data_IF_145102084382
#
_entry.id   IF_145102084382
#
_cell.length_a   1.000
_cell.length_b   1.000
_cell.length_c   1.000
_cell.angle_alpha   90.00
_cell.angle_beta   90.00
_cell.angle_gamma   90.00
#
_symmetry.space_group_name_H-M   'P 1'
#
loop_
_entity.id
_entity.type
_entity.pdbx_description
1 polymer ?
#
# COMPACT_ATOMS: atom_id res chain seq x y z
N UNK A 1 -57.69 13.72 -5.66
CA UNK A 1 -58.53 12.68 -5.47
C UNK A 1 -58.55 11.75 -6.43
N UNK A 2 -58.50 10.34 -5.57
CA UNK A 2 -58.72 8.71 -5.70
C UNK A 2 -57.99 8.50 -7.16
N UNK A 3 -57.70 6.87 -7.14
CA UNK A 3 -57.75 5.83 -6.11
C UNK A 3 -57.00 4.52 -7.19
N UNK A 4 -55.94 4.17 -6.11
CA UNK A 4 -55.70 2.45 -6.61
C UNK A 4 -55.48 1.37 -7.33
N UNK A 5 -54.76 0.71 -7.86
CA UNK A 5 -54.87 -0.62 -7.28
C UNK A 5 -53.28 -1.40 -7.70
N UNK A 6 -52.42 -1.69 -6.76
CA UNK A 6 -51.48 -2.85 -6.83
C UNK A 6 -52.23 -3.85 -7.58
N UNK A 7 -50.65 -4.72 -8.28
CA UNK A 7 -50.77 -5.83 -8.68
C UNK A 7 -49.56 -6.52 -8.61
N UNK A 8 -48.92 -7.21 -7.37
CA UNK A 8 -48.07 -7.91 -7.76
C UNK A 8 -48.56 -9.75 -7.61
N UNK A 9 -47.74 -10.16 -8.76
CA UNK A 9 -47.50 -11.89 -8.46
C UNK A 9 -47.12 -12.74 -9.59
N UNK A 10 -45.75 -12.81 -9.50
CA UNK A 10 -45.61 -14.86 -9.86
C UNK A 10 -44.57 -15.00 -8.72
N UNK A 11 -44.71 -16.43 -8.29
CA UNK A 11 -44.01 -17.29 -7.57
C UNK A 11 -42.61 -18.00 -7.30
N UNK A 12 -41.78 -17.93 -7.05
CA UNK A 12 -40.45 -19.00 -6.64
C UNK A 12 -41.35 -20.17 -6.07
N UNK A 13 -40.90 -21.35 -6.30
CA UNK A 13 -41.03 -22.73 -6.11
C UNK A 13 -40.36 -23.26 -5.00
N UNK A 14 -40.89 -23.88 -3.76
CA UNK A 14 -40.89 -24.29 -2.94
C UNK A 14 -39.92 -25.38 -2.98
N UNK A 15 -39.10 -25.43 -2.14
CA UNK A 15 -38.10 -26.54 -1.47
C UNK A 15 -38.84 -27.44 -0.73
N UNK A 16 -39.14 -28.60 -0.75
CA UNK A 16 -39.99 -29.68 0.19
C UNK A 16 -39.19 -30.15 0.97
N UNK A 17 -39.33 -30.41 2.40
CA UNK A 17 -39.05 -31.44 3.63
C UNK A 17 -39.08 -32.17 3.86
N UNK A 18 -38.41 -33.22 3.69
CA UNK A 18 -38.78 -35.10 3.45
C UNK A 18 -38.54 -35.49 4.90
N UNK A 19 -39.49 -35.65 5.76
CA UNK A 19 -38.99 -36.15 7.10
C UNK A 19 -39.19 -37.54 7.13
N UNK A 20 -37.74 -38.93 7.42
CA UNK A 20 -38.52 -39.91 8.14
C UNK A 20 -37.87 -39.86 9.49
N UNK A 21 -38.56 -40.48 10.40
CA UNK A 21 -38.86 -40.81 11.44
C UNK A 21 -38.29 -42.24 11.84
N UNK A 22 -37.52 -42.84 12.19
CA UNK A 22 -37.54 -43.95 13.38
C UNK A 22 -37.17 -43.60 14.60
N UNK A 23 -38.01 -44.03 15.38
CA UNK A 23 -38.06 -44.69 16.66
C UNK A 23 -37.21 -45.87 17.29
N UNK A 24 -36.59 -46.12 18.08
CA UNK A 24 -36.61 -46.64 19.36
C UNK A 24 -35.30 -46.71 20.07
N UNK A 25 -34.57 -46.40 21.23
CA UNK A 25 -34.57 -47.45 22.28
C UNK A 25 -33.64 -46.98 23.79
N UNK A 26 -33.94 -46.71 24.76
CA UNK A 26 -33.35 -45.88 25.89
C UNK A 26 -32.13 -46.46 26.04
N UNK A 27 -31.33 -46.41 26.84
CA UNK A 27 -30.49 -46.76 27.75
C UNK A 27 -29.72 -45.41 28.65
N UNK A 28 -29.75 -46.02 30.10
CA UNK A 28 -29.45 -45.45 31.39
C UNK A 28 -28.21 -44.52 31.46
N UNK A 29 -27.80 -43.36 32.17
CA UNK A 29 -26.74 -42.14 32.31
C UNK A 29 -26.34 -42.92 33.73
N UNK A 30 -24.97 -43.39 34.16
CA UNK A 30 -24.69 -43.17 35.27
C UNK A 30 -24.69 -41.96 35.76
N UNK A 31 -24.91 -41.50 36.99
CA UNK A 31 -24.07 -40.08 37.97
C UNK A 31 -23.00 -40.24 38.70
N UNK A 32 -21.70 -39.41 38.04
CA UNK A 32 -20.74 -39.59 38.85
C UNK A 32 -20.58 -38.03 39.40
N UNK A 33 -20.43 -38.69 40.49
CA UNK A 33 -19.98 -37.47 41.76
C UNK A 33 -18.61 -36.91 41.73
N UNK A 34 -17.74 -36.12 41.53
CA UNK A 34 -16.08 -35.60 41.99
C UNK A 34 -16.18 -35.60 43.45
N UNK A 35 -15.63 -36.25 44.24
CA UNK A 35 -14.96 -36.38 45.17
C UNK A 35 -14.09 -35.30 45.08
N UNK A 36 -14.34 -34.02 46.46
CA UNK A 36 -13.01 -33.40 46.34
C UNK A 36 -11.79 -33.79 47.47
N UNK A 37 -10.50 -33.78 46.53
CA UNK A 37 -9.11 -33.83 47.04
C UNK A 37 -8.25 -32.67 46.77
N UNK A 38 -7.97 -32.06 47.98
CA UNK A 38 -7.24 -31.11 48.11
C UNK A 38 -5.75 -31.71 47.55
N UNK A 39 -4.78 -30.40 47.34
CA UNK A 39 -3.30 -30.52 47.20
C UNK A 39 -2.41 -30.97 45.83
N UNK A 40 -2.58 -29.89 45.21
CA UNK A 40 -1.38 -29.46 44.63
C UNK A 40 -0.77 -27.96 44.96
N UNK A 41 0.48 -27.86 45.31
CA UNK A 41 1.27 -26.69 45.39
C UNK A 41 0.90 -25.70 44.66
N UNK A 42 0.85 -24.35 45.17
CA UNK A 42 0.96 -23.20 44.12
C UNK A 42 2.45 -23.07 43.97
N UNK A 43 3.07 -23.03 42.73
CA UNK A 43 4.21 -22.43 42.15
C UNK A 43 3.23 -20.66 41.96
N UNK A 44 3.86 -19.45 42.41
CA UNK A 44 3.19 -18.44 41.84
C UNK A 44 3.40 -17.86 40.12
N UNK A 45 2.37 -17.43 39.53
CA UNK A 45 2.43 -17.23 38.55
C UNK A 45 3.18 -16.44 38.00
N UNK A 46 3.81 -16.40 36.62
CA UNK A 46 4.41 -15.19 36.23
C UNK A 46 3.99 -13.84 35.44
N UNK A 47 3.90 -12.85 35.68
CA UNK A 47 3.63 -11.63 35.08
C UNK A 47 2.31 -11.29 34.79
N UNK A 48 1.87 -10.41 35.50
CA UNK A 48 0.09 -9.92 34.88
C UNK A 48 0.03 -10.04 32.85
N UNK A 49 -0.79 -10.59 32.41
CA UNK A 49 -1.46 -10.74 31.05
C UNK A 49 -1.69 -9.15 30.54
N UNK A 50 -1.55 -9.17 29.40
CA UNK A 50 -2.57 -7.48 29.00
C UNK A 50 -3.77 -7.82 29.57
N UNK A 51 -4.48 -9.27 28.97
CA UNK A 51 -6.02 -9.33 29.07
C UNK A 51 -5.91 -8.66 30.89
N UNK A 52 -5.27 -9.17 32.04
CA UNK A 52 -5.58 -8.49 33.33
C UNK A 52 -5.74 -7.33 33.41
N UNK A 53 -4.52 -6.59 33.35
CA UNK A 53 -4.80 -5.02 32.84
C UNK A 53 -6.23 -4.50 32.09
N UNK A 54 -6.34 -4.71 31.11
CA UNK A 54 -7.45 -4.26 30.09
C UNK A 54 -8.94 -4.87 31.01
N UNK A 55 -8.96 -5.89 32.03
CA UNK A 55 -10.13 -6.79 32.81
C UNK A 55 -10.14 -5.48 33.73
N UNK A 56 -9.09 -5.26 34.47
CA UNK A 56 -8.95 -4.63 35.52
C UNK A 56 -9.57 -3.18 35.58
N UNK A 57 -8.70 -2.50 34.22
CA UNK A 57 -9.45 -1.24 33.96
C UNK A 57 -10.68 -1.09 33.36
N UNK A 58 -11.44 -2.28 33.17
CA UNK A 58 -12.74 -2.52 32.45
C UNK A 58 -13.57 -2.73 33.77
N UNK A 59 -13.19 -3.62 34.78
CA UNK A 59 -13.59 -3.32 36.25
C UNK A 59 -14.30 -2.04 36.55
N UNK A 60 -12.87 -1.38 36.60
CA UNK A 60 -12.69 0.17 37.05
C UNK A 60 -13.69 1.23 36.52
N UNK A 61 -13.44 1.20 35.43
CA UNK A 61 -13.75 2.11 34.51
C UNK A 61 -15.94 1.66 33.96
N UNK A 62 -16.09 0.49 34.05
CA UNK A 62 -17.20 0.11 34.09
C UNK A 62 -17.75 -0.58 34.86
N UNK A 63 -17.64 0.29 36.08
CA UNK A 63 -18.18 -0.33 37.50
C UNK A 63 -19.05 0.92 37.64
N UNK A 64 -20.25 0.56 38.79
CA UNK A 64 -20.90 1.45 39.12
C UNK A 64 -20.83 2.43 39.81
N UNK A 65 -19.32 2.55 39.82
CA UNK A 65 -18.79 4.15 40.76
C UNK A 65 -18.40 5.15 39.56
N UNK A 66 -18.57 4.86 37.99
CA UNK A 66 -18.87 5.96 37.06
C UNK A 66 -20.01 6.10 36.30
N UNK A 67 -20.41 7.33 36.56
CA UNK A 67 -21.40 7.44 35.16
C UNK A 67 -20.97 7.41 33.80
N UNK A 68 -22.17 6.25 32.84
CA UNK A 68 -21.53 5.74 31.65
C UNK A 68 -20.94 7.00 30.63
N UNK A 69 -21.88 8.14 30.45
CA UNK A 69 -22.20 9.04 30.04
C UNK A 69 -20.36 9.82 30.27
N UNK A 70 -19.83 10.10 31.63
CA UNK A 70 -18.29 10.54 31.98
C UNK A 70 -17.60 9.64 31.68
N UNK A 71 -17.52 8.23 31.36
CA UNK A 71 -16.56 7.44 31.36
C UNK A 71 -16.38 7.51 29.93
N UNK A 72 -17.53 7.70 28.91
CA UNK A 72 -17.79 7.67 27.58
C UNK A 72 -16.69 9.03 27.23
N UNK A 73 -17.33 9.92 27.66
CA UNK A 73 -16.51 11.66 26.72
C UNK A 73 -14.48 11.83 27.61
N UNK A 74 -14.65 10.82 28.83
CA UNK A 74 -13.19 10.69 28.91
C UNK A 74 -12.29 9.97 27.87
N UNK A 75 -13.38 8.86 27.98
CA UNK A 75 -11.94 8.24 26.88
C UNK A 75 -12.03 8.13 25.42
N UNK A 76 -13.22 8.66 25.55
CA UNK A 76 -13.26 9.62 23.39
C UNK A 76 -12.20 10.98 23.89
N UNK A 77 -12.00 11.70 24.85
CA UNK A 77 -11.41 12.99 24.75
C UNK A 77 -9.42 12.43 25.17
N UNK A 78 -9.64 11.54 25.55
CA UNK A 78 -8.08 10.49 26.24
C UNK A 78 -7.68 10.18 24.40
N UNK A 79 -8.61 9.26 23.79
CA UNK A 79 -8.54 8.72 22.84
C UNK A 79 -8.62 9.97 21.39
N UNK A 80 -8.97 10.98 21.16
CA UNK A 80 -8.48 11.90 20.07
C UNK A 80 -7.27 12.39 20.79
N UNK A 81 -7.06 13.01 21.35
CA UNK A 81 -6.02 13.60 22.20
C UNK A 81 -4.85 12.92 21.40
N UNK A 82 -5.03 11.68 22.30
CA UNK A 82 -3.57 10.48 21.27
C UNK A 82 -3.36 10.65 19.87
N UNK A 83 -4.44 10.23 19.54
CA UNK A 83 -4.65 10.39 17.72
C UNK A 83 -3.90 11.17 17.50
N UNK A 84 -4.34 12.56 17.90
CA UNK A 84 -3.52 13.83 17.18
C UNK A 84 -1.90 13.84 17.46
N UNK A 85 -1.68 13.64 18.65
CA UNK A 85 -0.42 13.09 19.28
C UNK A 85 0.49 12.47 17.97
N UNK A 86 -0.12 11.09 18.22
CA UNK A 86 0.54 10.16 17.25
C UNK A 86 0.17 10.71 15.68
N UNK A 87 -0.79 11.40 15.51
CA UNK A 87 -0.75 11.43 13.89
C UNK A 87 0.40 12.88 13.65
N UNK A 88 0.46 13.82 14.64
CA UNK A 88 1.64 14.89 14.13
C UNK A 88 2.84 14.24 14.08
N UNK A 89 3.41 13.37 14.82
CA UNK A 89 4.70 12.57 14.34
C UNK A 89 4.56 11.60 13.28
N UNK A 90 3.62 10.63 12.98
CA UNK A 90 3.79 10.35 11.62
C UNK A 90 3.81 10.68 10.67
N UNK A 91 2.68 12.54 10.23
CA UNK A 91 2.53 12.59 9.41
C UNK A 91 2.48 14.61 9.82
N UNK A 92 3.34 14.93 9.67
CA UNK A 92 3.68 16.45 9.99
C UNK A 92 2.52 17.23 8.94
N UNK A 93 1.78 17.90 9.72
CA UNK A 93 0.55 18.84 9.01
C UNK A 93 1.43 20.28 9.40
N UNK A 94 0.90 21.36 8.73
CA UNK A 94 0.58 22.95 9.38
C UNK A 94 -0.80 23.12 9.66
N UNK A 95 -0.82 23.99 10.68
CA UNK A 95 -1.66 24.87 11.74
C UNK A 95 -2.70 24.67 11.19
N UNK A 96 -3.41 24.39 9.46
CA UNK A 96 -4.75 23.97 9.24
C UNK A 96 -5.03 22.19 9.48
N UNK A 97 -4.31 21.66 9.80
CA UNK A 97 -4.11 20.51 9.14
C UNK A 97 -3.79 19.85 8.19
N UNK A 98 -2.83 20.68 7.09
CA UNK A 98 -2.61 19.73 5.76
C UNK A 98 -1.52 19.04 6.29
N UNK A 99 -1.38 17.52 5.67
CA UNK A 99 -0.54 17.01 5.52
C UNK A 99 0.71 17.47 4.68
N UNK A 100 1.98 17.45 5.22
CA UNK A 100 3.60 18.01 4.56
C UNK A 100 4.19 16.91 3.90
N UNK A 101 4.67 16.73 2.95
CA UNK A 101 5.71 15.41 2.84
C UNK A 101 7.29 15.89 2.90
N UNK A 102 8.11 15.77 4.05
CA UNK A 102 9.13 15.83 3.97
C UNK A 102 9.98 15.43 2.83
N UNK A 103 10.87 16.60 2.79
CA UNK A 103 11.97 16.18 1.54
C UNK A 103 12.72 15.21 1.54
N UNK A 104 12.95 14.33 0.42
CA UNK A 104 14.65 13.33 0.47
C UNK A 104 15.86 14.08 0.96
N UNK A 105 16.42 13.86 1.52
CA UNK A 105 17.86 14.40 1.77
C UNK A 105 19.14 13.81 0.45
N UNK A 106 19.27 12.96 0.26
CA UNK A 106 20.16 12.62 -0.48
C UNK A 106 19.43 12.55 -2.14
N UNK A 107 20.32 13.44 -2.80
CA UNK A 107 19.99 13.58 -4.53
C UNK A 107 20.93 13.03 -5.54
N UNK A 108 21.02 12.33 -6.35
CA UNK A 108 21.23 11.84 -6.98
C UNK A 108 21.58 12.99 -7.93
N UNK A 109 22.93 14.01 -7.90
CA UNK A 109 23.08 14.85 -8.98
C UNK A 109 23.07 14.29 -10.53
N UNK A 110 22.64 14.98 -11.25
CA UNK A 110 23.49 14.34 -12.53
C UNK A 110 24.28 14.09 -13.57
N UNK A 111 25.14 14.33 -11.91
CA UNK A 111 26.66 14.37 -12.72
C UNK A 111 27.29 13.01 -12.16
N UNK A 112 27.54 11.98 -13.70
CA UNK A 112 28.67 10.97 -13.24
C UNK A 112 30.18 11.14 -12.69
N UNK A 113 30.24 10.48 -12.24
CA UNK A 113 30.38 9.27 -12.87
C UNK A 113 29.25 8.29 -11.51
N UNK A 114 28.89 7.08 -12.43
CA UNK A 114 27.54 6.32 -11.81
C UNK A 114 28.78 5.54 -10.80
N UNK A 115 28.01 5.09 -10.16
CA UNK A 115 29.05 3.57 -9.02
C UNK A 115 28.94 2.41 -9.84
N UNK A 116 30.17 1.63 -9.76
CA UNK A 116 30.16 0.69 -10.70
C UNK A 116 29.24 -0.01 -9.68
N UNK A 117 29.03 -0.13 -8.58
CA UNK A 117 28.26 -1.48 -7.13
C UNK A 117 27.26 -0.37 -7.03
N UNK A 118 25.85 -0.79 -7.42
CA UNK A 118 24.94 0.13 -6.90
C UNK A 118 23.98 -0.88 -6.19
N UNK A 119 23.75 -0.83 -5.10
CA UNK A 119 22.41 -1.18 -4.65
C UNK A 119 21.14 -1.01 -4.22
N UNK A 120 19.75 -1.45 -4.61
CA UNK A 120 18.32 -1.22 -4.39
C UNK A 120 17.80 -1.56 -2.81
N UNK A 121 17.59 -0.75 -1.97
CA UNK A 121 16.71 -1.35 -0.65
C UNK A 121 15.26 -0.46 -1.33
N UNK A 122 14.18 -1.53 -1.26
CA UNK A 122 13.08 -0.87 -1.31
C UNK A 122 11.70 -1.85 -0.03
N UNK A 123 10.71 -1.40 -0.20
CA UNK A 123 9.82 -1.95 0.41
C UNK A 123 8.26 -2.38 -0.58
N UNK A 124 7.97 -3.24 -0.64
CA UNK A 124 6.70 -3.40 -1.36
C UNK A 124 5.33 -2.43 -1.27
N UNK A 125 4.98 -2.35 0.06
CA UNK A 125 4.15 -1.69 0.26
C UNK A 125 4.33 0.11 -0.56
N UNK A 126 5.52 0.73 -0.12
CA UNK A 126 5.79 1.94 -0.67
C UNK A 126 5.77 2.13 -2.50
N UNK A 127 4.70 3.13 -2.58
CA UNK A 127 4.32 3.52 -4.14
C UNK A 127 5.66 4.14 -4.67
N UNK A 128 6.29 4.84 -3.83
CA UNK A 128 7.66 5.54 -4.66
C UNK A 128 8.70 4.52 -4.74
N UNK A 129 8.62 3.45 -4.13
CA UNK A 129 10.09 2.53 -4.02
C UNK A 129 8.86 1.51 -5.36
N UNK A 130 7.96 1.44 -5.23
CA UNK A 130 7.54 0.58 -6.56
C UNK A 130 7.86 1.14 -7.94
N UNK A 131 8.10 2.60 -7.73
CA UNK A 131 8.52 3.25 -8.96
C UNK A 131 9.56 2.74 -9.75
N UNK A 132 10.45 2.91 -8.67
CA UNK A 132 11.99 1.97 -9.17
C UNK A 132 12.47 0.67 -9.44
N UNK A 133 11.25 -0.24 -9.01
CA UNK A 133 11.35 -1.70 -9.30
C UNK A 133 10.56 -1.75 -10.77
N UNK A 134 9.69 -0.93 -11.08
CA UNK A 134 9.48 -0.83 -12.58
C UNK A 134 10.09 -0.31 -13.22
N UNK A 135 11.03 0.42 -13.42
CA UNK A 135 11.58 0.84 -14.11
C UNK A 135 13.09 -0.17 -14.54
N UNK A 136 13.39 -0.38 -13.06
CA UNK A 136 14.10 -1.46 -13.26
C UNK A 136 14.10 -2.76 -14.10
N UNK A 137 12.59 -2.97 -13.63
CA UNK A 137 12.24 -4.12 -14.93
C UNK A 137 12.01 -4.00 -16.32
N UNK A 138 11.58 -2.52 -16.36
CA UNK A 138 11.64 -2.52 -18.28
C UNK A 138 12.78 -1.69 -18.61
N UNK A 139 13.79 -1.53 -18.06
CA UNK A 139 15.05 -1.39 -18.26
C UNK A 139 15.98 -2.71 -18.48
N UNK A 140 15.14 -3.71 -17.64
CA UNK A 140 16.21 -5.37 -17.66
C UNK A 140 17.41 -4.63 -16.70
N UNK A 141 17.44 -3.92 -15.97
CA UNK A 141 18.50 -3.48 -15.05
C UNK A 141 18.63 -4.53 -13.64
N UNK A 142 17.99 -6.00 -13.88
CA UNK A 142 17.87 -7.10 -12.98
C UNK A 142 19.77 -7.35 -12.43
N UNK A 143 20.03 -7.82 -13.12
CA UNK A 143 21.92 -8.17 -12.86
C UNK A 143 22.88 -7.17 -12.60
N UNK A 144 22.33 -6.24 -13.34
CA UNK A 144 22.87 -4.80 -12.72
C UNK A 144 23.04 -3.81 -11.44
N UNK A 145 21.61 -4.14 -10.83
CA UNK A 145 20.75 -3.39 -9.78
C UNK A 145 20.68 -4.06 -9.17
N UNK A 146 21.03 -5.28 -8.12
CA UNK A 146 21.16 -6.13 -6.92
C UNK A 146 19.93 -5.10 -6.12
N UNK A 147 18.80 -5.96 -5.32
CA UNK A 147 17.76 -5.42 -4.70
C UNK A 147 17.66 -6.14 -3.11
N UNK A 148 17.76 -5.45 -1.89
CA UNK A 148 17.13 -5.83 -0.61
C UNK A 148 15.63 -5.21 -1.03
N UNK A 149 14.75 -6.61 0.16
CA UNK A 149 12.96 -5.85 0.02
C UNK A 149 13.03 -6.36 1.47
N UNK A 150 12.67 -5.16 2.01
CA UNK A 150 12.69 -4.79 3.52
C UNK A 150 10.81 -4.88 3.82
N UNK A 151 10.35 -5.61 5.14
CA UNK A 151 9.01 -5.32 5.59
C UNK A 151 8.82 -4.62 6.35
N UNK A 152 7.62 -3.97 6.45
CA UNK A 152 7.38 -3.19 7.61
C UNK A 152 7.30 -3.96 8.95
N UNK A 153 8.19 -3.83 9.88
CA UNK A 153 7.97 -3.75 11.38
C UNK A 153 6.87 -2.83 12.04
N UNK A 154 6.81 -3.77 13.19
CA UNK A 154 5.67 -3.19 14.26
C UNK A 154 5.74 -1.60 15.14
N UNK A 155 7.10 -1.33 14.69
CA UNK A 155 7.51 0.43 15.29
C UNK A 155 7.39 0.98 13.92
N UNK A 156 7.11 0.55 12.75
CA UNK A 156 7.18 1.06 11.72
C UNK A 156 8.28 0.97 10.58
N UNK A 157 9.55 0.69 11.25
CA UNK A 157 10.41 0.97 10.65
C UNK A 157 10.47 -0.27 10.13
N UNK A 158 11.17 -0.03 8.51
CA UNK A 158 11.91 -1.25 7.50
C UNK A 158 12.84 -2.41 8.28
N UNK A 159 12.24 -3.37 8.01
CA UNK A 159 12.80 -4.66 8.55
C UNK A 159 14.04 -5.68 7.88
N UNK A 160 14.64 -6.25 7.64
CA UNK A 160 15.35 -7.43 6.79
C UNK A 160 15.30 -8.67 8.02
N UNK A 161 14.24 -9.60 7.28
CA UNK A 161 14.20 -10.80 7.75
C UNK A 161 14.95 -11.96 6.63
N UNK A 162 15.32 -13.49 7.82
CA UNK A 162 15.85 -14.48 6.82
C UNK A 162 14.33 -15.31 6.11
N UNK A 163 14.15 -15.15 5.76
CA UNK A 163 12.84 -15.25 4.81
C UNK A 163 13.24 -16.90 4.77
N UNK A 164 12.42 -17.80 5.56
CA UNK A 164 12.71 -19.33 5.33
C UNK A 164 11.50 -19.97 4.25
N UNK A 165 12.33 -20.39 3.18
CA UNK A 165 12.14 -20.82 1.81
C UNK A 165 10.65 -21.88 2.18
N UNK A 166 10.66 -22.42 2.93
CA UNK A 166 9.91 -23.22 3.58
C UNK A 166 8.33 -22.90 3.16
N UNK A 167 7.74 -21.46 3.11
CA UNK A 167 6.74 -21.34 3.23
C UNK A 167 5.97 -20.75 1.12
N UNK A 168 5.57 -22.24 1.18
CA UNK A 168 5.05 -22.34 -0.67
C UNK A 168 4.44 -20.73 -1.24
N UNK A 169 4.76 -20.18 -0.89
CA UNK A 169 4.63 -18.63 -2.01
C UNK A 169 5.53 -19.10 -3.33
N UNK A 170 4.34 -19.31 -4.56
CA UNK A 170 4.76 -18.99 -5.77
C UNK A 170 5.85 -18.07 -6.08
N UNK A 171 7.11 -18.76 -7.15
CA UNK A 171 8.19 -17.41 -7.11
C UNK A 171 7.47 -16.63 -7.93
N UNK A 172 6.19 -16.07 -8.66
CA UNK A 172 5.60 -15.24 -9.08
C UNK A 172 5.88 -13.62 -9.10
N UNK A 173 6.07 -13.35 -7.48
CA UNK A 173 6.26 -12.29 -7.09
C UNK A 173 7.54 -12.02 -6.42
N UNK A 174 8.04 -10.36 -6.31
CA UNK A 174 9.42 -10.05 -5.89
C UNK A 174 8.39 -10.42 -4.17
N UNK A 175 9.43 -10.57 -2.84
CA UNK A 175 9.22 -10.67 -1.93
C UNK A 175 10.52 -10.28 -0.94
N UNK A 176 9.94 -10.27 0.61
CA UNK A 176 10.50 -9.09 1.50
C UNK A 176 12.08 -10.61 2.22
N UNK A 177 12.92 -10.25 2.04
CA UNK A 177 14.12 -10.84 2.89
C UNK A 177 14.90 -10.62 3.45
N UNK A 178 16.44 -10.99 3.61
CA UNK A 178 17.77 -10.31 3.94
C UNK A 178 18.29 -8.83 3.34
N UNK A 179 18.82 -8.43 4.62
CA UNK A 179 20.01 -7.77 3.35
C UNK A 179 20.99 -8.34 3.07
N UNK A 180 21.55 -8.43 1.72
CA UNK A 180 22.42 -9.09 0.90
C UNK A 180 23.69 -8.60 0.99
N UNK A 181 23.64 -7.43 1.32
CA UNK A 181 24.67 -5.92 0.83
C UNK A 181 25.53 -6.13 2.62
N UNK A 182 24.97 -5.71 3.53
CA UNK A 182 25.14 -4.70 4.50
C UNK A 182 25.12 -5.89 5.63
N UNK A 183 24.16 -7.19 5.61
CA UNK A 183 23.81 -8.16 6.67
C UNK A 183 22.89 -7.17 7.73
N UNK A 184 22.46 -5.68 7.73
CA UNK A 184 21.63 -5.29 8.39
C UNK A 184 20.40 -6.09 8.91
N UNK A 185 19.62 -5.83 10.30
CA UNK A 185 18.42 -5.98 10.50
C UNK A 185 17.38 -5.09 10.16
N UNK A 186 17.30 -3.85 9.85
CA UNK A 186 16.68 -2.84 9.78
C UNK A 186 17.20 -1.89 8.66
N UNK A 187 16.47 -0.77 7.91
CA UNK A 187 17.04 0.21 6.99
C UNK A 187 17.72 1.29 7.65
N UNK A 188 16.97 1.52 8.92
CA UNK A 188 17.50 2.47 9.94
C UNK A 188 19.43 1.85 10.35
N UNK A 189 19.65 0.76 10.09
CA UNK A 189 21.37 0.54 10.98
C UNK A 189 21.76 0.65 9.19
N UNK A 190 21.11 0.64 8.08
CA UNK A 190 22.02 1.06 7.15
C UNK A 190 22.30 2.11 6.90
N UNK A 191 21.13 3.42 7.16
CA UNK A 191 21.22 4.43 7.06
C UNK A 191 22.26 5.42 8.26
N UNK A 192 22.61 3.99 9.07
CA UNK A 192 23.85 4.60 10.05
C UNK A 192 24.69 4.44 9.51
N UNK A 193 25.49 2.99 8.60
CA UNK A 193 26.69 3.37 7.81
C UNK A 193 27.23 4.10 6.80
N UNK A 194 26.25 5.28 6.43
CA UNK A 194 26.65 6.30 5.67
C UNK A 194 27.90 6.68 6.29
N UNK A 195 29.06 7.09 5.78
CA UNK A 195 30.04 7.44 5.94
C UNK A 195 30.29 9.49 6.13
N UNK A 196 29.17 9.74 5.77
CA UNK A 196 29.15 11.27 6.32
C UNK A 196 28.50 12.10 7.31
N UNK A 197 28.72 11.16 8.61
CA UNK A 197 28.39 11.50 9.85
C UNK A 197 26.33 10.91 10.46
N UNK A 198 26.50 11.19 11.38
CA UNK A 198 24.64 11.00 12.17
C UNK A 198 23.56 11.42 11.19
N UNK A 199 23.08 10.44 10.51
CA UNK A 199 21.85 10.87 9.95
C UNK A 199 20.69 10.97 10.54
N UNK A 200 20.23 12.16 11.05
CA UNK A 200 18.95 12.47 11.87
C UNK A 200 17.71 12.62 10.64
N UNK A 201 17.73 11.98 9.20
CA UNK A 201 16.51 12.37 9.00
C UNK A 201 15.54 10.83 8.94
N UNK A 202 14.42 10.42 8.42
CA UNK A 202 14.01 9.62 8.00
C UNK A 202 14.60 8.43 7.33
N UNK A 203 14.44 6.81 7.44
CA UNK A 203 15.23 5.72 6.95
C UNK A 203 13.81 5.43 5.89
N UNK A 204 14.02 6.13 4.90
CA UNK A 204 12.91 6.03 3.56
C UNK A 204 13.35 4.59 2.62
N UNK A 205 12.24 4.07 2.24
CA UNK A 205 12.58 3.32 0.65
C UNK A 205 11.71 4.45 -0.35
N UNK A 206 12.55 4.37 -1.64
CA UNK A 206 13.57 3.49 -2.16
C UNK A 206 14.92 4.54 -1.33
N UNK A 207 15.93 3.35 -1.07
CA UNK A 207 16.94 3.91 -1.03
C UNK A 207 18.21 3.41 -1.76
N UNK A 208 18.90 3.98 -3.01
CA UNK A 208 19.66 3.77 -3.93
C UNK A 208 21.25 4.14 -3.14
N UNK A 209 22.04 2.81 -2.73
CA UNK A 209 23.23 2.96 -2.15
C UNK A 209 24.08 2.44 -2.84
N UNK A 210 25.61 3.28 -2.62
CA UNK A 210 26.96 3.07 -3.41
C UNK A 210 27.62 1.81 -2.75
N UNK A 211 27.48 0.50 -2.89
CA UNK A 211 28.22 -0.65 -2.32
C UNK A 211 29.74 -0.33 -2.07
N UNK A 212 30.20 0.44 -2.96
CA UNK A 212 31.72 0.22 -2.59
C UNK A 212 32.47 1.75 -1.47
N UNK A 213 31.16 2.66 -1.29
CA UNK A 213 31.68 3.66 -0.53
C UNK A 213 30.91 3.56 0.62
N UNK A 214 30.26 2.27 1.03
CA UNK A 214 28.93 2.45 1.98
C UNK A 214 28.18 3.65 2.11
N UNK A 215 27.98 4.09 1.36
CA UNK A 215 26.52 5.42 1.44
C UNK A 215 25.44 5.70 0.64
N UNK A 216 24.48 6.04 1.32
CA UNK A 216 23.55 6.44 0.04
C UNK A 216 23.64 7.42 -1.08
N UNK A 217 23.55 7.05 -1.72
CA UNK A 217 23.56 7.31 -3.47
C UNK A 217 22.41 8.42 -3.76
N UNK A 218 21.47 7.86 -3.48
CA UNK A 218 19.94 8.98 -3.93
C UNK A 218 18.86 7.72 -2.81
N UNK A 219 17.71 8.50 -2.20
CA UNK A 219 16.47 8.57 -1.87
C UNK A 219 15.25 9.13 -2.06
N UNK A 220 15.58 9.88 -3.51
CA UNK A 220 14.29 10.42 -4.06
C UNK A 220 14.11 9.53 -5.14
N UNK A 221 12.78 9.24 -5.25
CA UNK A 221 12.31 8.38 -6.05
C UNK A 221 12.20 8.67 -7.59
N UNK A 222 12.02 10.06 -7.29
CA UNK A 222 12.51 10.32 -9.20
C UNK A 222 13.69 10.47 -10.06
N UNK A 223 14.64 11.06 -9.54
CA UNK A 223 15.71 10.98 -9.43
C UNK A 223 16.49 9.61 -9.39
N UNK A 224 15.56 8.53 -8.64
CA UNK A 224 16.28 7.12 -9.19
C UNK A 224 16.25 7.04 -10.72
N UNK A 225 14.78 6.74 -10.78
CA UNK A 225 13.99 6.26 -11.86
C UNK A 225 14.81 7.25 -13.47
N UNK A 226 15.28 8.57 -13.02
CA UNK A 226 15.51 8.82 -14.34
C UNK A 226 17.15 8.84 -14.29
N UNK A 227 17.91 8.17 -13.54
CA UNK A 227 18.82 7.45 -13.53
C UNK A 227 19.15 6.44 -13.94
N UNK A 228 18.15 5.16 -13.98
CA UNK A 228 17.86 4.27 -14.37
C UNK A 228 17.40 4.03 -15.98
N UNK A 229 16.77 5.26 -16.13
CA UNK A 229 16.23 5.20 -17.91
C UNK A 229 17.25 6.14 -18.60
N UNK A 230 18.02 6.64 -17.86
CA UNK A 230 19.37 7.42 -18.38
C UNK A 230 20.74 7.31 -18.65
N UNK A 231 20.83 6.10 -17.37
CA UNK A 231 22.39 5.69 -16.88
C UNK A 231 22.75 4.55 -17.37
N UNK A 232 22.20 3.76 -18.09
CA UNK A 232 22.74 2.51 -18.25
C UNK A 232 22.84 2.16 -19.97
N UNK A 233 23.46 2.69 -20.55
CA UNK A 233 23.49 2.18 -21.95
C UNK A 233 22.80 0.78 -22.60
N UNK A 234 22.07 1.11 -23.46
CA UNK A 234 21.42 -0.29 -24.41
C UNK A 234 20.79 -0.83 -23.69
N UNK A 235 19.75 -0.88 -22.58
CA UNK A 235 19.07 -1.60 -21.99
C UNK A 235 17.69 -0.81 -21.61
N UNK A 236 16.69 -1.89 -22.62
CA UNK A 236 14.94 -1.38 -22.75
C UNK A 236 14.21 -0.39 -23.50
N UNK A 237 13.03 0.04 -23.03
CA UNK A 237 12.07 1.14 -22.99
C UNK A 237 13.07 2.56 -22.91
N UNK A 238 13.25 3.52 -23.43
CA UNK A 238 13.31 4.55 -23.12
C UNK A 238 12.28 5.69 -22.34
N UNK A 239 12.23 5.17 -21.37
CA UNK A 239 10.69 6.25 -20.82
C UNK A 239 10.77 7.57 -20.39
N UNK A 240 11.63 8.21 -21.18
CA UNK A 240 12.15 9.45 -21.08
C UNK A 240 12.90 10.34 -21.98
N UNK A 241 12.05 10.20 -23.24
CA UNK A 241 12.80 10.29 -24.16
C UNK A 241 12.84 12.12 -24.54
N UNK A 242 14.11 12.56 -25.13
CA UNK A 242 14.06 14.27 -24.84
C UNK A 242 13.12 14.89 -25.53
N UNK A 243 12.42 14.68 -26.47
CA UNK A 243 11.21 15.36 -27.27
C UNK A 243 9.83 15.70 -26.14
N UNK A 244 9.94 14.54 -25.38
CA UNK A 244 8.60 14.11 -24.52
C UNK A 244 9.14 14.35 -22.73
N UNK A 245 10.22 14.82 -22.64
CA UNK A 245 10.34 15.37 -21.21
C UNK A 245 9.54 16.52 -20.56
N UNK A 246 9.65 17.56 -21.19
CA UNK A 246 8.11 18.99 -21.24
C UNK A 246 7.31 18.62 -20.64
N UNK A 247 6.49 17.22 -21.60
CA UNK A 247 5.65 16.78 -21.44
C UNK A 247 5.49 15.99 -19.94
N UNK A 248 6.59 15.07 -19.75
CA UNK A 248 6.66 14.45 -18.80
C UNK A 248 6.68 15.23 -17.40
N UNK A 249 7.11 16.30 -17.73
CA UNK A 249 7.66 17.54 -16.27
C UNK A 249 6.11 18.09 -15.92
N UNK A 250 5.05 18.34 -17.13
CA UNK A 250 4.02 19.18 -17.02
C UNK A 250 3.18 17.90 -16.34
N UNK A 251 2.95 16.90 -16.47
CA UNK A 251 2.37 15.94 -16.02
C UNK A 251 2.66 15.41 -14.46
N UNK A 252 3.76 15.63 -14.26
CA UNK A 252 4.32 14.99 -13.23
C UNK A 252 4.10 16.16 -12.37
N UNK A 253 3.63 17.85 -12.60
CA UNK A 253 3.50 18.99 -11.56
C UNK A 253 1.65 19.07 -11.70
N UNK A 254 1.50 18.21 -12.28
CA UNK A 254 -0.24 17.65 -11.92
C UNK A 254 -0.65 16.61 -10.71
N UNK A 255 0.16 15.63 -11.05
CA UNK A 255 -0.05 14.39 -10.53
C UNK A 255 0.56 13.70 -9.24
N UNK A 256 1.51 14.64 -9.09
CA UNK A 256 2.36 14.53 -7.84
C UNK A 256 1.60 15.06 -6.52
N UNK A 257 1.18 16.54 -6.94
CA UNK A 257 0.70 17.01 -5.53
C UNK A 257 -1.13 16.76 -5.32
N UNK A 258 -1.17 16.55 -6.80
CA UNK A 258 -2.71 15.97 -6.58
C UNK A 258 -3.24 14.84 -6.24
N UNK A 259 -2.37 13.89 -6.64
CA UNK A 259 -2.77 11.78 -6.52
C UNK A 259 -1.68 11.21 -6.04
N UNK A 260 -0.49 11.74 -6.29
CA UNK A 260 0.49 10.73 -5.38
C UNK A 260 0.78 11.27 -4.26
N UNK A 261 1.25 12.27 -3.75
CA UNK A 261 0.63 13.20 -2.55
C UNK A 261 -0.70 13.00 -1.88
N UNK A 262 -1.48 13.98 -2.91
CA UNK A 262 -2.93 13.80 -3.17
C UNK A 262 -3.76 12.85 -1.70
N UNK A 263 -3.57 11.57 -1.97
CA UNK A 263 -4.00 9.94 -1.28
C UNK A 263 -3.66 10.36 0.04
N UNK A 264 -2.55 10.50 0.27
CA UNK A 264 -1.76 10.87 1.46
C UNK A 264 -2.56 12.08 2.22
N UNK A 265 -2.43 13.43 1.75
CA UNK A 265 -3.25 14.57 2.16
C UNK A 265 -4.74 14.46 2.54
N UNK A 266 -5.15 13.29 1.76
CA UNK A 266 -6.63 12.84 2.35
C UNK A 266 -6.26 11.91 3.56
N UNK A 267 -5.55 11.10 3.52
CA UNK A 267 -5.40 10.05 4.55
C UNK A 267 -4.97 10.39 5.68
N UNK A 268 -4.08 11.30 5.36
CA UNK A 268 -3.57 12.20 6.80
C UNK A 268 -3.91 13.37 7.41
N UNK A 269 -4.90 13.66 7.11
CA UNK A 269 -5.43 15.34 7.29
C UNK A 269 -5.78 14.91 8.50
N UNK A 270 -5.63 16.24 9.42
CA UNK A 270 -6.50 16.06 10.93
C UNK A 270 -7.03 17.02 11.35
N UNK A 271 -7.80 17.49 9.91
CA UNK A 271 -8.97 18.24 9.99
C UNK A 271 -9.75 18.13 9.06
N UNK A 272 -11.12 18.27 9.33
CA UNK A 272 -12.33 18.21 8.24
C UNK A 272 -11.93 19.02 6.80
N UNK A 273 -11.90 20.23 6.93
CA UNK A 273 -11.37 20.95 6.14
C UNK A 273 -9.78 20.75 5.13
N UNK A 274 -8.74 20.02 5.72
CA UNK A 274 -7.35 19.90 4.86
C UNK A 274 -8.31 18.37 4.15
N UNK A 275 -8.76 17.63 4.71
CA UNK A 275 -9.48 16.53 3.58
C UNK A 275 -10.56 16.79 2.74
N UNK A 276 -11.31 17.82 3.13
CA UNK A 276 -12.17 18.02 2.01
C UNK A 276 -11.40 18.85 1.28
N UNK A 277 -10.39 19.62 0.74
CA UNK A 277 -9.35 20.32 -0.04
C UNK A 277 -8.85 19.21 -0.67
N UNK A 278 -8.23 18.57 0.11
CA UNK A 278 -7.27 17.32 -0.77
C UNK A 278 -8.08 16.13 -1.11
N UNK A 279 -9.22 16.21 -0.49
CA UNK A 279 -10.47 14.97 -1.37
C UNK A 279 -10.69 15.70 -3.04
N UNK A 280 -11.19 16.92 -2.43
CA UNK A 280 -11.70 17.84 -3.82
C UNK A 280 -10.72 17.56 -4.90
N UNK A 281 -9.49 18.21 -4.78
CA UNK A 281 -8.13 18.23 -5.78
C UNK A 281 -7.96 16.82 -6.30
N UNK A 282 -7.69 15.61 -5.34
CA UNK A 282 -7.86 14.55 -5.90
C UNK A 282 -8.61 14.21 -7.02
N UNK A 283 -9.85 13.97 -6.95
CA UNK A 283 -10.99 13.98 -7.44
C UNK A 283 -11.08 14.58 -8.65
N UNK A 284 -10.83 15.92 -8.47
CA UNK A 284 -10.90 16.68 -9.59
C UNK A 284 -10.11 16.49 -10.72
N UNK A 285 -8.76 16.10 -10.33
CA UNK A 285 -7.24 15.55 -11.34
C UNK A 285 -7.77 14.30 -11.59
N UNK A 286 -8.34 13.55 -11.27
CA UNK A 286 -8.50 11.74 -11.05
C UNK A 286 -9.44 12.41 -12.61
N UNK A 287 -10.33 12.71 -12.16
CA UNK A 287 -11.66 13.27 -13.55
C UNK A 287 -11.10 13.52 -14.74
N UNK A 288 -9.88 14.75 -14.68
CA UNK A 288 -9.27 15.58 -15.77
C UNK A 288 -8.20 14.07 -16.36
N UNK A 289 -7.66 13.52 -15.77
CA UNK A 289 -6.76 12.74 -16.02
C UNK A 289 -7.84 11.42 -16.86
N UNK A 290 -8.95 10.75 -16.22
CA UNK A 290 -9.40 10.26 -17.21
C UNK A 290 -10.14 10.94 -18.26
N UNK A 291 -10.72 11.33 -18.30
CA UNK A 291 -10.92 12.52 -19.75
C UNK A 291 -9.78 12.82 -20.51
N UNK A 292 -8.78 12.83 -20.40
CA UNK A 292 -7.00 12.97 -20.98
C UNK A 292 -7.57 11.37 -21.31
N UNK A 293 -7.01 10.56 -20.81
CA UNK A 293 -7.10 9.13 -21.01
C UNK A 293 -8.07 8.77 -21.99
N UNK A 294 -9.36 9.77 -22.61
CA UNK A 294 -10.36 8.90 -23.28
C UNK A 294 -9.43 8.97 -24.95
N UNK A 295 -9.13 9.87 -24.85
CA UNK A 295 -8.62 10.37 -26.28
C UNK A 295 -6.65 10.00 -26.62
N UNK A 296 -6.19 9.09 -25.50
CA UNK A 296 -4.53 9.24 -25.42
C UNK A 296 -4.03 7.92 -24.63
N UNK A 297 -3.73 6.98 -25.26
CA UNK A 297 -3.28 5.28 -24.67
C UNK A 297 -2.46 5.64 -23.49
N UNK A 298 -1.63 6.68 -23.17
CA UNK A 298 -0.40 7.25 -22.38
C UNK A 298 -1.09 8.47 -21.89
N UNK A 299 -0.27 9.18 -20.62
CA UNK A 299 -0.45 10.60 -20.53
C UNK A 299 0.28 11.75 -21.25
N UNK A 300 1.57 11.13 -22.27
CA UNK A 300 2.23 11.62 -23.17
C UNK A 300 1.89 11.58 -24.82
N UNK A 301 0.66 10.57 -24.58
CA UNK A 301 0.65 10.13 -26.54
C UNK A 301 0.61 8.54 -26.31
N UNK A 302 1.26 7.96 -27.61
CA UNK A 302 1.09 6.87 -27.54
C UNK A 302 2.06 6.03 -27.24
N UNK A 303 3.03 6.27 -25.95
CA UNK A 303 4.37 5.85 -25.54
C UNK A 303 4.28 5.84 -24.20
N UNK A 304 4.78 5.26 -23.31
CA UNK A 304 4.61 4.69 -21.84
C UNK A 304 5.89 5.73 -21.68
N UNK A 305 5.73 6.77 -20.65
CA UNK A 305 6.90 7.54 -20.08
C UNK A 305 6.97 6.97 -18.38
N UNK A 306 7.78 8.08 -17.76
CA UNK A 306 8.27 8.00 -16.42
C UNK A 306 6.81 8.39 -15.59
N UNK A 307 6.29 9.32 -16.56
CA UNK A 307 4.75 10.05 -15.90
C UNK A 307 3.87 8.89 -15.57
N UNK A 308 3.89 8.05 -16.39
CA UNK A 308 2.67 7.32 -16.45
C UNK A 308 3.43 6.15 -15.04
N UNK A 309 4.63 5.73 -15.23
CA UNK A 309 5.01 4.92 -13.65
C UNK A 309 4.81 5.49 -12.11
N UNK A 310 4.86 6.92 -12.87
CA UNK A 310 4.62 7.73 -11.50
C UNK A 310 3.21 7.31 -10.96
N UNK A 311 2.27 8.07 -12.12
CA UNK A 311 0.41 7.87 -11.83
C UNK A 311 -0.12 6.27 -11.33
N UNK A 312 0.34 5.49 -12.27
CA UNK A 312 0.15 4.05 -11.98
C UNK A 312 0.69 3.08 -10.45
N UNK A 313 1.97 3.89 -10.09
CA UNK A 313 1.86 3.24 -8.66
C UNK A 313 0.90 3.42 -7.21
N UNK A 314 -0.02 4.92 -7.96
CA UNK A 314 -1.04 5.44 -7.12
C UNK A 314 -2.39 4.30 -7.48
N UNK A 315 -2.42 4.08 -8.71
CA UNK A 315 -3.43 3.87 -9.29
C UNK A 315 -3.81 2.69 -8.82
N UNK A 316 -2.71 2.02 -8.71
CA UNK A 316 -2.65 0.46 -8.66
C UNK A 316 -3.29 -0.14 -7.04
N UNK A 317 -2.50 0.98 -6.40
CA UNK A 317 -3.18 1.18 -5.14
C UNK A 317 -4.76 1.47 -4.41
N UNK A 318 -5.34 2.02 -5.57
CA UNK A 318 -5.97 2.90 -4.91
C UNK A 318 -7.26 2.17 -4.63
N UNK A 319 -7.73 1.24 -5.05
CA UNK A 319 -9.45 0.34 -4.65
C UNK A 319 -8.83 -0.61 -3.80
N UNK A 320 -7.15 -0.95 -3.47
CA UNK A 320 -6.82 -1.97 -2.35
C UNK A 320 -6.59 -1.00 -0.86
N UNK A 321 -5.98 0.30 -1.07
CA UNK A 321 -5.85 1.26 0.07
C UNK A 321 -6.36 2.12 0.06
N UNK A 322 -6.71 2.90 -0.78
CA UNK A 322 -6.49 4.56 -0.28
C UNK A 322 -7.92 4.65 -0.46
N UNK A 323 -8.78 4.48 -1.22
CA UNK A 323 -10.54 4.36 -1.20
C UNK A 323 -10.78 4.23 0.23
N UNK A 324 -10.38 2.96 0.76
CA UNK A 324 -10.93 2.76 2.12
C UNK A 324 -10.11 3.15 3.34
N UNK A 325 -8.87 3.14 3.69
CA UNK A 325 -7.84 3.33 4.37
C UNK A 325 -7.63 5.03 4.39
N UNK A 326 -7.41 6.21 3.42
CA UNK A 326 -7.30 6.78 3.32
C UNK A 326 -8.68 7.95 3.07
N UNK A 327 -9.98 6.95 2.86
CA UNK A 327 -11.21 8.07 2.66
C UNK A 327 -11.36 8.42 1.17
N UNK A 328 -10.47 8.09 0.31
CA UNK A 328 -10.62 8.46 -0.96
C UNK A 328 -11.97 7.74 -1.81
N UNK A 329 -13.07 8.48 -1.23
CA UNK A 329 -14.10 7.30 -1.30
C UNK A 329 -15.50 8.18 -2.27
N UNK A 330 -14.73 8.81 -3.41
CA UNK A 330 -16.03 9.63 -3.86
C UNK A 330 -16.03 8.67 -5.15
N UNK A 331 -15.68 8.03 -5.68
CA UNK A 331 -15.27 6.93 -7.02
C UNK A 331 -14.37 6.08 -6.76
N UNK A 332 -14.59 4.67 -6.92
CA UNK A 332 -13.92 3.85 -6.66
C UNK A 332 -12.86 3.77 -8.49
N UNK A 333 -11.06 3.22 -8.39
CA UNK A 333 -10.87 3.56 -9.67
C UNK A 333 -11.59 2.57 -10.93
N UNK A 334 -12.44 1.50 -10.76
CA UNK A 334 -13.42 0.70 -11.23
C UNK A 334 -14.10 1.37 -12.02
N UNK A 335 -14.85 2.20 -11.58
CA UNK A 335 -15.91 3.37 -12.25
C UNK A 335 -15.31 4.32 -12.88
N UNK A 336 -14.06 4.91 -13.27
CA UNK A 336 -13.81 5.19 -14.35
C UNK A 336 -13.50 4.76 -15.69
N UNK A 337 -14.05 5.35 -16.91
CA UNK A 337 -14.09 4.57 -17.77
C UNK A 337 -12.71 4.16 -18.60
N UNK A 338 -11.48 5.16 -18.63
CA UNK A 338 -10.27 5.22 -19.00
C UNK A 338 -9.54 4.93 -17.94
N UNK A 339 -9.46 5.15 -16.67
CA UNK A 339 -8.37 4.98 -15.97
C UNK A 339 -8.49 4.03 -15.49
N UNK A 340 -8.96 2.79 -15.30
CA UNK A 340 -9.18 1.56 -15.00
C UNK A 340 -8.66 0.72 -16.09
N UNK A 341 -9.14 1.09 -17.25
CA UNK A 341 -8.39 0.51 -18.45
C UNK A 341 -6.64 0.78 -18.76
N UNK A 342 -6.36 2.14 -18.57
CA UNK A 342 -5.15 2.66 -18.36
C UNK A 342 -4.21 1.91 -17.73
N UNK A 343 -5.02 1.36 -16.08
CA UNK A 343 -3.93 0.80 -15.02
C UNK A 343 -3.70 -0.41 -15.51
N UNK A 344 -4.84 -1.15 -16.26
CA UNK A 344 -4.37 -2.41 -16.43
C UNK A 344 -3.87 -2.56 -17.75
N UNK A 345 -3.61 -1.88 -18.89
CA UNK A 345 -2.92 -2.06 -19.85
C UNK A 345 -1.15 -2.02 -19.09
N UNK A 346 -1.08 -0.96 -18.59
CA UNK A 346 0.25 -0.92 -17.51
C UNK A 346 0.63 -2.46 -16.90
N UNK A 347 -0.23 -2.63 -16.12
CA UNK A 347 -0.06 -3.87 -15.32
C UNK A 347 -0.17 -4.96 -16.08
N UNK A 348 -0.15 -4.71 -17.97
CA UNK A 348 -0.23 -6.15 -18.39
C UNK A 348 1.06 -6.32 -19.20
N UNK A 349 1.97 -4.85 -19.01
CA UNK A 349 2.98 -4.83 -19.77
C UNK A 349 4.15 -6.52 -19.39
N UNK A 350 4.76 -6.89 -19.55
CA UNK A 350 5.60 -7.58 -19.36
C UNK A 350 6.50 -7.19 -18.23
N UNK A 351 7.09 -8.12 -17.08
CA UNK A 351 7.39 -8.17 -15.47
C UNK A 351 6.87 -6.87 -15.28
N UNK A 352 5.75 -6.13 -15.64
CA UNK A 352 5.45 -5.32 -14.36
C UNK A 352 4.48 -6.08 -13.67
N UNK A 353 3.46 -6.64 -14.04
CA UNK A 353 2.57 -7.37 -12.86
C UNK A 353 3.34 -7.94 -11.78
N UNK A 354 4.63 -8.70 -11.77
CA UNK A 354 5.53 -9.09 -10.76
C UNK A 354 6.01 -8.35 -9.76
N UNK A 355 5.96 -6.91 -9.79
CA UNK A 355 5.85 -5.91 -9.11
C UNK A 355 5.37 -5.29 -7.92
N UNK A 356 4.10 -6.03 -8.15
CA UNK A 356 2.80 -5.96 -7.79
C UNK A 356 2.45 -6.84 -6.84
N UNK A 357 3.09 -7.20 -5.58
CA UNK A 357 2.73 -7.79 -4.34
C UNK A 357 1.24 -7.17 -3.50
N UNK A 358 0.00 -7.42 -3.97
CA UNK A 358 -0.99 -7.14 -3.35
C UNK A 358 -0.86 -6.99 -1.53
N UNK A 359 -0.69 -8.70 -1.20
CA UNK A 359 -0.55 -8.70 0.08
C UNK A 359 0.48 -8.12 0.80
N UNK A 360 1.68 -7.63 0.23
CA UNK A 360 2.45 -7.15 1.15
C UNK A 360 1.80 -5.50 1.00
N UNK A 361 1.54 -5.29 -0.08
CA UNK A 361 1.05 -3.60 -0.14
C UNK A 361 -0.26 -3.80 0.64
N UNK A 362 -1.32 -4.50 1.02
CA UNK A 362 -2.21 -4.15 1.81
C UNK A 362 -2.01 -4.40 3.05
N UNK A 363 -0.93 -5.09 3.79
CA UNK A 363 -0.07 -5.67 4.51
C UNK A 363 0.42 -4.19 4.95
N UNK A 364 0.98 -3.58 4.69
CA UNK A 364 1.76 -2.77 4.81
C UNK A 364 1.01 -1.45 5.03
N UNK A 365 -0.01 -0.76 4.71
CA UNK A 365 -1.39 -0.13 4.71
C UNK A 365 -1.43 -0.72 6.04
N UNK A 366 -2.55 -1.91 6.19
CA UNK A 366 -3.48 -2.08 7.52
C UNK A 366 -2.97 -1.94 8.67
N UNK A 367 -1.50 -3.32 8.71
CA UNK A 367 -1.54 -3.42 9.68
C UNK A 367 -0.40 -2.43 10.38
N UNK A 368 0.51 -1.78 9.48
CA UNK A 368 1.26 -0.70 9.79
C UNK A 368 1.54 0.62 10.13
N UNK A 369 0.35 1.10 9.34
CA UNK A 369 0.03 2.45 9.87
C UNK A 369 -0.93 2.92 10.86
N UNK A 370 -0.14 2.81 12.01
CA UNK A 370 -1.18 3.65 13.23
C UNK A 370 -0.82 4.81 13.41
N UNK A 371 -1.80 5.50 13.63
CA UNK A 371 -2.85 5.22 14.62
C UNK A 371 -3.91 5.53 13.65
N UNK A 372 -3.91 5.18 12.01
CA UNK A 372 -5.22 5.00 10.93
C UNK A 372 -6.21 4.09 11.21
N UNK A 373 -5.58 2.63 11.18
CA UNK A 373 -6.32 1.44 11.55
C UNK A 373 -5.98 1.12 12.63
N UNK A 374 -6.43 1.15 13.92
CA UNK A 374 -5.82 0.75 15.11
C UNK A 374 -6.02 -1.07 15.55
N UNK A 375 -6.60 -1.29 14.76
CA UNK A 375 -7.53 -2.56 14.46
C UNK A 375 -6.48 -3.54 13.81
N UNK A 376 -5.32 -2.98 13.11
CA UNK A 376 -4.62 -3.80 12.07
C UNK A 376 -4.70 -5.02 11.44
N UNK A 377 -6.92 -4.44 10.73
CA UNK A 377 -8.12 -5.67 10.13
C UNK A 377 -7.47 -5.27 8.75
N UNK A 378 -6.78 -6.09 7.87
CA UNK A 378 -6.88 -6.16 6.64
C UNK A 378 -8.06 -6.67 6.24
N UNK A 379 -9.18 -5.71 5.26
CA UNK A 379 -10.53 -6.02 4.43
C UNK A 379 -9.54 -7.26 3.36
N UNK A 380 -10.66 -8.13 2.82
CA UNK A 380 -10.45 -8.49 1.89
C UNK A 380 -10.08 -7.69 0.20
N UNK A 381 -9.51 -8.64 -0.32
CA UNK A 381 -9.14 -7.58 -1.65
C UNK A 381 -10.33 -7.53 -2.55
N UNK A 382 -10.51 -6.47 -2.99
CA UNK A 382 -11.27 -6.21 -3.79
C UNK A 382 -11.56 -7.00 -5.39
N UNK A 383 -12.54 -7.54 -5.61
CA UNK A 383 -13.16 -8.57 -6.58
C UNK A 383 -12.58 -7.71 -7.86
N UNK A 384 -12.32 -6.56 -8.24
CA UNK A 384 -11.90 -5.94 -9.45
C UNK A 384 -10.12 -5.94 -9.15
N UNK A 385 -9.64 -6.09 -8.54
CA UNK A 385 -8.20 -6.56 -8.35
C UNK A 385 -7.54 -7.51 -8.47
N UNK A 386 -8.34 -8.66 -8.64
CA UNK A 386 -7.60 -9.75 -8.38
C UNK A 386 -6.59 -9.95 -9.99
N UNK A 387 -5.60 -10.78 -9.25
CA UNK A 387 -5.00 -11.07 -10.93
C UNK A 387 -5.92 -11.18 -12.50
N UNK A 388 -6.63 -12.37 -12.05
CA UNK A 388 -7.45 -12.71 -13.40
C UNK A 388 -8.00 -11.87 -14.06
N UNK A 389 -8.35 -10.56 -13.04
CA UNK A 389 -9.64 -9.80 -13.65
C UNK A 389 -8.84 -8.11 -14.38
N UNK A 390 -7.34 -8.24 -13.48
CA UNK A 390 -6.40 -7.37 -13.73
C UNK A 390 -5.95 -7.56 -15.24
N UNK A 391 -5.80 -8.91 -15.91
CA UNK A 391 -5.33 -9.43 -16.92
C UNK A 391 -7.05 -9.51 -18.00
N UNK A 392 -7.57 -8.83 -17.69
CA UNK A 392 -8.63 -9.23 -19.13
C UNK A 392 -8.38 -7.96 -19.89
N UNK A 393 -9.20 -8.06 -20.85
CA UNK A 393 -8.40 -6.89 -22.12
C UNK A 393 -8.91 -5.51 -21.51
N UNK A 394 -8.18 -4.89 -22.18
CA UNK A 394 -8.27 -3.25 -21.81
C UNK A 394 -8.74 -2.58 -23.07
N UNK A 395 -8.05 -3.18 -24.37
CA UNK A 395 -8.38 -2.55 -25.93
C UNK A 395 -8.30 -1.02 -25.79
N UNK A 396 -6.90 -0.67 -25.15
CA UNK A 396 -6.19 0.69 -25.29
C UNK A 396 -5.82 0.80 -26.53
N UNK A 397 -5.14 -0.18 -26.93
CA UNK A 397 -4.38 -0.29 -28.04
C UNK A 397 -5.38 0.24 -29.34
N UNK A 398 -6.69 0.13 -29.08
CA UNK A 398 -7.58 0.70 -30.31
C UNK A 398 -7.35 2.31 -30.25
N UNK A 399 -7.20 2.59 -29.26
CA UNK A 399 -6.91 4.40 -28.69
C UNK A 399 -5.93 4.70 -29.04
N UNK A 400 -4.43 4.27 -29.42
CA UNK A 400 -3.62 4.42 -30.14
C UNK A 400 -3.45 5.27 -31.50
N UNK A 401 -3.06 6.22 -31.94
CA UNK A 401 -2.99 6.63 -33.21
C UNK A 401 -1.97 6.06 -33.81
N UNK A 402 -1.03 5.40 -33.14
CA UNK A 402 -0.14 4.22 -34.74
C UNK A 402 -0.74 2.62 -34.36
N UNK A 403 -1.17 2.64 -35.26
CA UNK A 403 -1.42 1.23 -35.83
C UNK A 403 -0.39 0.17 -35.67
N UNK A 404 0.77 0.55 -35.18
CA UNK A 404 1.57 -1.11 -35.10
C UNK A 404 1.42 -1.60 -33.14
N UNK A 405 0.86 -2.58 -33.70
CA UNK A 405 0.86 -3.98 -32.51
C UNK A 405 2.98 -3.55 -32.03
N UNK A 406 3.08 -3.31 -31.03
CA UNK A 406 4.39 -3.27 -30.15
C UNK A 406 4.53 -4.79 -30.16
N UNK A 407 5.57 -5.24 -31.03
CA UNK A 407 5.53 -6.91 -30.74
C UNK A 407 6.55 -7.20 -29.75
N UNK A 408 6.69 -7.22 -28.71
CA UNK A 408 8.11 -7.03 -27.93
C UNK A 408 8.41 -8.59 -28.77
N UNK A 409 9.74 -8.72 -28.62
CA UNK A 409 10.67 -9.57 -29.15
C UNK A 409 10.74 -10.72 -28.11
N UNK A 410 9.94 -12.08 -28.38
CA UNK A 410 10.11 -13.34 -27.37
C UNK A 410 11.96 -13.39 -26.94
N UNK A 411 12.02 -13.08 -25.95
CA UNK A 411 13.28 -13.29 -24.75
C UNK A 411 13.22 -14.37 -24.54
#
# INVERSE_FOLDING_TARGET
MSTATATLLNPFPRISTNKNRKTLHTATRPKFTPKSSLNQQQNPPPSSSPLDVVTNITKLLWGKSLPPQLLISTVRLTWNSTWHLMMSQLAPSDPSGSYSRPVSQFRAKSISPIPPKLHLYVGLPCPWAHRTLIVRALKNLGDIISVSIASPGIDGSWEFHDYDKRSGQKEEFSVPGSDSVNGCKNLKQVYRLHSGGEYNGRSTVPMLWNVDKKQVYCNESYDIIELFNSGFEGSGLDLSPPLLKKQIEEWNQVIYPSVNNGVYRCGFAQSQEAYDTAVSGLFSTLDMIDDHLGNSRYLCGDVLTLADVCLFTTLIRFDLVYNILFKCTKKKLLEYENLHGYMRDIYQIPKVAATCNFEAIMDGYYKTLFPLNPGSIRPTVPSCCKHEVLLTSHNRELISSTGERFSFPAG
#
